data_IF_349095071805
#
_entry.id   IF_349095071805
#
_cell.length_a   1.000
_cell.length_b   1.000
_cell.length_c   1.000
_cell.angle_alpha   90.00
_cell.angle_beta   90.00
_cell.angle_gamma   90.00
#
_symmetry.space_group_name_H-M   'P 1'
#
loop_
_entity.id
_entity.type
_entity.pdbx_description
1 polymer ?
#
# COMPACT_ATOMS: atom_id res chain seq x y z
N UNK A 1 15.70 11.06 7.14
CA UNK A 1 16.10 9.84 6.82
C UNK A 1 16.13 9.48 5.71
N UNK A 2 15.33 9.45 4.70
CA UNK A 2 15.72 9.38 3.21
C UNK A 2 16.50 10.38 2.49
N UNK A 3 17.14 11.60 2.81
CA UNK A 3 18.29 12.44 2.69
C UNK A 3 19.57 11.63 2.73
N UNK A 4 19.73 11.12 3.96
CA UNK A 4 20.92 10.80 4.53
C UNK A 4 20.83 9.50 3.81
N UNK A 5 19.94 8.28 3.75
CA UNK A 5 19.81 7.03 3.18
C UNK A 5 20.30 6.91 1.99
N UNK A 6 19.97 7.83 0.95
CA UNK A 6 20.38 7.61 -0.38
C UNK A 6 21.78 8.09 -0.59
N UNK A 7 21.85 9.71 -0.25
CA UNK A 7 23.29 10.47 -0.42
C UNK A 7 24.23 10.10 0.71
N UNK A 8 23.96 9.93 2.15
CA UNK A 8 25.10 9.45 2.80
C UNK A 8 25.54 7.76 2.62
N UNK A 9 24.40 7.42 2.75
CA UNK A 9 24.48 5.59 2.35
C UNK A 9 23.91 5.01 1.23
N UNK A 10 23.99 5.74 0.27
CA UNK A 10 24.30 5.16 -1.02
C UNK A 10 23.31 3.91 -1.04
N UNK A 11 22.21 4.14 -0.64
CA UNK A 11 21.22 2.55 -0.93
C UNK A 11 20.78 2.64 -2.16
N UNK A 12 20.34 1.47 -2.81
CA UNK A 12 20.04 1.38 -4.21
C UNK A 12 18.52 1.05 -4.35
N UNK A 13 17.88 0.74 -2.77
CA UNK A 13 16.74 0.15 -3.03
C UNK A 13 15.86 1.09 -1.49
N UNK A 14 14.69 1.95 -2.16
CA UNK A 14 13.98 2.12 -0.63
C UNK A 14 12.54 1.39 -0.54
N UNK A 15 12.09 0.65 0.20
CA UNK A 15 10.51 0.01 0.34
C UNK A 15 9.87 0.82 1.03
N UNK A 16 8.57 1.42 0.52
CA UNK A 16 7.47 1.33 1.20
C UNK A 16 6.96 0.35 1.94
N UNK A 17 6.46 -0.04 2.48
CA UNK A 17 5.73 -1.43 3.31
C UNK A 17 4.86 -1.13 4.33
N UNK A 18 3.57 -1.07 3.31
CA UNK A 18 2.43 -1.36 3.85
C UNK A 18 1.89 -2.71 4.63
N UNK A 19 1.05 -2.64 5.38
CA UNK A 19 0.28 -3.54 6.03
C UNK A 19 -1.10 -3.82 6.06
N UNK A 20 -1.57 -5.53 5.96
CA UNK A 20 -2.80 -5.42 6.20
C UNK A 20 -2.89 -5.52 7.65
N UNK A 21 -4.16 -4.93 8.33
CA UNK A 21 -4.48 -5.12 9.68
C UNK A 21 -3.95 -3.52 10.29
N UNK A 22 -3.70 -2.30 9.19
CA UNK A 22 -3.10 -0.87 9.88
C UNK A 22 -4.02 -0.04 10.52
N UNK A 23 -4.00 -0.18 11.77
CA UNK A 23 -5.03 0.22 12.82
C UNK A 23 -5.10 2.41 12.14
N UNK A 24 -3.92 2.77 11.79
CA UNK A 24 -3.94 4.25 11.17
C UNK A 24 -5.01 4.14 9.79
N UNK A 25 -4.49 3.32 8.49
CA UNK A 25 -5.40 3.03 8.11
C UNK A 25 -6.99 3.00 7.96
N UNK A 26 -7.47 2.11 8.96
CA UNK A 26 -8.92 1.90 9.16
C UNK A 26 -9.48 3.30 10.48
N UNK A 27 -8.40 3.86 11.01
CA UNK A 27 -9.17 4.66 11.91
C UNK A 27 -9.29 6.57 11.02
N UNK A 28 -8.45 5.98 9.48
CA UNK A 28 -8.42 7.13 8.67
C UNK A 28 -10.11 6.83 8.08
N UNK A 29 -10.46 5.89 7.87
CA UNK A 29 -11.97 5.69 7.42
C UNK A 29 -13.19 5.86 8.20
N UNK A 30 -13.06 5.92 9.58
CA UNK A 30 -13.49 6.37 10.43
C UNK A 30 -13.93 8.00 9.88
N UNK A 31 -14.97 8.92 10.39
CA UNK A 31 -15.43 10.30 10.83
C UNK A 31 -14.82 11.02 11.94
N UNK A 32 -14.25 12.14 12.07
CA UNK A 32 -13.61 12.68 12.74
C UNK A 32 -14.77 13.53 13.38
N UNK A 33 -14.42 12.99 14.86
CA UNK A 33 -15.65 13.83 15.39
C UNK A 33 -15.08 15.25 16.59
N UNK A 34 -15.40 15.73 15.97
CA UNK A 34 -15.66 17.41 16.40
C UNK A 34 -16.38 17.51 17.43
N UNK A 35 -16.01 19.27 18.47
CA UNK A 35 -14.77 19.56 17.80
C UNK A 35 -13.30 18.65 18.67
N UNK A 36 -12.41 18.82 17.92
CA UNK A 36 -10.68 18.25 18.77
C UNK A 36 -9.72 18.83 19.66
N UNK A 37 -10.46 18.44 20.83
CA UNK A 37 -10.13 19.32 21.92
C UNK A 37 -8.68 19.03 22.25
N UNK A 38 -8.73 17.66 22.61
CA UNK A 38 -7.02 17.29 22.91
C UNK A 38 -5.97 17.26 21.66
N UNK A 39 -5.01 18.07 22.47
CA UNK A 39 -3.57 17.83 21.43
C UNK A 39 -2.77 16.53 20.79
N UNK A 40 -3.20 15.97 21.95
CA UNK A 40 -2.93 14.00 20.81
C UNK A 40 -3.83 14.00 19.83
N UNK A 41 -5.20 14.26 20.27
CA UNK A 41 -5.81 13.77 19.10
C UNK A 41 -5.81 14.25 18.01
N UNK A 42 -6.00 15.41 17.83
CA UNK A 42 -5.54 16.56 16.90
C UNK A 42 -4.46 16.07 15.98
N UNK A 43 -2.63 15.40 16.72
CA UNK A 43 -1.62 15.38 16.48
C UNK A 43 -2.54 13.93 15.45
N UNK A 44 -2.89 13.05 16.03
CA UNK A 44 -2.95 12.01 15.03
C UNK A 44 -3.90 12.27 13.96
N UNK A 45 -4.65 12.88 14.42
CA UNK A 45 -5.92 12.88 12.67
C UNK A 45 -5.40 14.15 11.97
N UNK A 46 -4.51 15.12 12.39
CA UNK A 46 -3.47 15.45 11.54
C UNK A 46 -2.56 14.73 10.77
N UNK A 47 -2.03 13.70 11.57
CA UNK A 47 -0.73 12.46 11.14
C UNK A 47 -1.48 12.06 9.90
N UNK A 48 -2.78 11.42 9.95
CA UNK A 48 -3.30 10.27 9.09
C UNK A 48 -4.43 11.09 7.95
N UNK A 49 -4.61 12.34 8.08
CA UNK A 49 -4.68 13.20 7.44
C UNK A 49 -4.69 12.86 5.48
N UNK A 50 -3.54 12.70 5.08
CA UNK A 50 -3.12 11.91 3.96
C UNK A 50 -3.68 10.66 3.30
N UNK A 51 -4.47 9.81 4.14
CA UNK A 51 -4.50 8.76 4.04
C UNK A 51 -6.49 8.74 3.82
N UNK A 52 -6.82 9.68 4.76
CA UNK A 52 -8.20 10.21 4.63
C UNK A 52 -7.97 10.78 2.86
N UNK A 53 -7.46 11.25 2.58
CA UNK A 53 -7.50 12.35 1.04
C UNK A 53 -7.24 11.18 0.34
N UNK A 54 -6.61 9.93 0.27
CA UNK A 54 -6.70 8.70 -0.47
C UNK A 54 -7.64 8.06 0.05
N UNK A 55 -8.54 8.24 0.53
CA UNK A 55 -9.74 7.21 0.80
C UNK A 55 -10.53 8.18 -0.54
N UNK A 56 -10.14 9.48 0.06
CA UNK A 56 -11.84 9.99 -0.60
C UNK A 56 -11.77 10.31 -2.02
N UNK A 57 -10.33 10.45 -2.76
CA UNK A 57 -9.95 10.86 -3.93
C UNK A 57 -9.99 9.34 -4.81
N UNK A 58 -9.72 8.01 -4.30
CA UNK A 58 -9.42 6.83 -4.88
C UNK A 58 -10.81 6.84 -5.55
N UNK A 59 -10.25 5.74 -6.75
CA UNK A 59 -11.38 5.51 -7.91
C UNK A 59 -11.17 4.09 -7.54
N UNK A 60 -10.25 3.30 -6.93
CA UNK A 60 -10.88 1.88 -6.70
C UNK A 60 -12.36 1.25 -6.09
N UNK A 61 -12.86 0.42 -7.28
CA UNK A 61 -14.55 -0.01 -6.89
C UNK A 61 -14.29 -0.23 -5.77
N UNK A 62 -13.64 -0.99 -4.86
CA UNK A 62 -14.00 -1.25 -3.12
C UNK A 62 -13.92 -0.11 -2.53
N UNK A 63 -13.54 0.92 -2.32
CA UNK A 63 -13.33 2.08 -1.64
C UNK A 63 -14.26 2.75 -2.24
N UNK A 64 -14.70 2.78 -3.44
CA UNK A 64 -16.04 4.20 -4.09
C UNK A 64 -17.18 3.16 -3.35
N UNK A 65 -17.42 1.85 -3.32
CA UNK A 65 -18.67 0.95 -2.94
C UNK A 65 -19.10 1.66 -1.36
N UNK A 66 -17.48 1.42 -1.03
CA UNK A 66 -17.65 1.38 0.75
C UNK A 66 -17.87 3.13 0.97
N UNK A 67 -17.36 4.01 0.31
CA UNK A 67 -17.85 5.32 0.09
C UNK A 67 -19.42 5.51 0.21
N UNK A 68 -19.85 4.76 -1.02
CA UNK A 68 -21.06 4.81 -1.01
C UNK A 68 -22.28 4.48 -0.24
N UNK A 69 -21.79 3.21 0.18
CA UNK A 69 -22.83 2.65 1.50
C UNK A 69 -22.79 3.30 2.88
N UNK A 70 -21.38 3.99 3.09
CA UNK A 70 -21.59 4.33 4.31
C UNK A 70 -21.66 6.20 4.12
N UNK A 71 -22.60 6.45 2.87
CA UNK A 71 -22.31 8.24 2.80
C UNK A 71 -23.57 8.83 3.71
N UNK A 72 -24.87 8.04 4.25
CA UNK A 72 -25.81 8.76 5.05
C UNK A 72 -25.37 8.18 6.09
N UNK A 73 -24.97 6.95 6.53
CA UNK A 73 -24.91 6.53 7.41
C UNK A 73 -23.42 6.01 7.96
N UNK A 74 -22.58 7.30 8.88
CA UNK A 74 -21.45 6.87 8.91
C UNK A 74 -20.92 5.72 9.75
N UNK A 75 -19.68 5.47 9.54
CA UNK A 75 -19.39 3.98 10.43
C UNK A 75 -18.92 4.15 11.63
N UNK A 76 -19.25 4.15 12.34
CA UNK A 76 -19.24 3.66 14.33
C UNK A 76 -17.94 2.61 14.84
N UNK A 77 -17.78 2.17 13.91
CA UNK A 77 -16.35 0.65 14.16
C UNK A 77 -15.44 0.92 13.23
N UNK A 78 -14.39 -0.01 13.22
CA UNK A 78 -13.41 0.19 12.51
C UNK A 78 -13.31 -0.86 11.58
N UNK A 79 -12.91 -0.98 10.67
CA UNK A 79 -13.06 -1.77 9.60
C UNK A 79 -12.11 -3.27 9.50
N UNK A 80 -12.85 -4.14 9.78
CA UNK A 80 -12.46 -5.47 9.91
C UNK A 80 -11.43 -6.05 9.09
N UNK A 81 -10.15 -6.44 9.42
CA UNK A 81 -8.67 -6.95 8.70
C UNK A 81 -9.03 -7.58 7.37
N UNK A 82 -10.35 -8.35 7.18
CA UNK A 82 -10.74 -8.57 5.57
C UNK A 82 -11.66 -7.84 5.00
N UNK A 83 -11.78 -6.52 5.62
CA UNK A 83 -12.71 -5.41 4.46
C UNK A 83 -11.94 -5.27 3.25
N UNK A 84 -12.87 -5.41 2.29
CA UNK A 84 -12.27 -5.24 0.46
C UNK A 84 -11.83 -3.78 0.20
N UNK A 85 -12.35 -2.42 1.29
CA UNK A 85 -12.15 -1.08 0.87
C UNK A 85 -10.73 -0.61 1.67
N UNK A 86 -11.19 -1.01 3.22
CA UNK A 86 -9.74 -1.15 4.00
C UNK A 86 -8.26 -2.01 3.32
N UNK A 87 -8.42 -2.89 2.90
CA UNK A 87 -7.16 -3.64 2.19
C UNK A 87 -7.18 -2.80 0.65
N UNK A 88 -7.91 -2.65 0.15
CA UNK A 88 -7.68 -1.37 -1.08
C UNK A 88 -7.27 -0.22 -0.87
N UNK A 89 -7.27 0.40 0.94
CA UNK A 89 -6.86 1.86 0.79
C UNK A 89 -5.69 1.21 1.48
N UNK A 90 -5.48 0.22 1.96
CA UNK A 90 -3.79 -0.04 2.71
C UNK A 90 -2.87 -0.09 1.43
N UNK A 91 -2.84 -0.24 -0.07
CA UNK A 91 -3.01 -0.60 -0.96
C UNK A 91 -2.27 0.56 -1.49
N UNK A 92 -3.62 1.15 -1.98
CA UNK A 92 -3.44 2.94 -2.25
C UNK A 92 -2.68 3.57 -1.62
N UNK A 93 -2.54 3.49 -0.38
CA UNK A 93 -1.60 4.29 -0.13
C UNK A 93 -0.38 4.06 0.66
N UNK A 94 0.09 2.92 0.02
CA UNK A 94 1.50 2.47 -0.43
C UNK A 94 1.59 2.61 -1.85
N UNK A 95 0.74 2.72 -2.65
CA UNK A 95 1.27 3.21 -3.95
C UNK A 95 1.36 4.86 -4.13
N UNK A 96 -0.05 5.84 -3.26
CA UNK A 96 0.74 7.34 -3.29
C UNK A 96 2.04 7.55 -2.32
N UNK A 97 2.37 7.07 -1.78
CA UNK A 97 3.76 7.11 -0.63
C UNK A 97 4.54 6.74 -1.31
N UNK A 98 4.88 5.62 -2.40
CA UNK A 98 5.74 5.41 -3.73
C UNK A 98 5.69 6.61 -4.54
N UNK A 99 4.55 7.25 -4.50
CA UNK A 99 4.75 8.15 -5.80
C UNK A 99 5.46 9.23 -5.70
N UNK A 100 4.99 10.15 -4.12
CA UNK A 100 5.00 11.04 -3.20
C UNK A 100 6.88 11.28 -2.77
N UNK A 101 7.56 9.94 -2.41
CA UNK A 101 8.72 10.11 -2.47
C UNK A 101 9.17 9.69 -3.93
N UNK A 102 9.08 9.18 -4.66
CA UNK A 102 9.52 9.59 -6.26
C UNK A 102 9.40 11.43 -6.93
N UNK A 103 8.54 11.54 -6.20
CA UNK A 103 8.23 12.99 -6.76
C UNK A 103 9.68 14.43 -5.51
N UNK A 104 9.99 13.48 -4.77
CA UNK A 104 10.18 14.55 -3.42
C UNK A 104 11.52 15.15 -4.00
N UNK A 105 12.13 16.32 -3.41
CA UNK A 105 13.48 16.64 -3.44
C UNK A 105 14.20 16.04 -3.28
N UNK A 106 14.54 14.86 -2.43
CA UNK A 106 15.73 14.01 -2.28
C UNK A 106 15.70 12.99 -3.65
N UNK A 107 14.72 12.97 -4.28
CA UNK A 107 14.97 12.12 -5.26
C UNK A 107 15.41 12.53 -6.59
N UNK A 108 14.89 13.99 -6.33
CA UNK A 108 15.27 14.65 -7.59
C UNK A 108 16.51 15.32 -7.71
N UNK A 109 17.34 15.60 -6.63
CA UNK A 109 18.01 15.86 -6.56
C UNK A 109 19.34 14.66 -6.48
N UNK A 110 18.92 13.03 -7.33
CA UNK A 110 20.23 12.18 -7.13
C UNK A 110 20.73 13.02 -8.12
N UNK A 111 21.85 12.57 -8.31
CA UNK A 111 22.49 13.09 -9.29
C UNK A 111 22.99 11.69 -10.25
N UNK A 112 22.81 11.63 -11.48
CA UNK A 112 23.06 10.50 -11.76
C UNK A 112 24.67 10.82 -11.99
N UNK A 113 25.61 11.53 -12.35
CA UNK A 113 26.54 11.93 -12.38
C UNK A 113 27.95 12.06 -11.42
N UNK A 114 27.28 11.40 -10.19
CA UNK A 114 27.97 11.05 -8.77
C UNK A 114 29.10 9.98 -9.13
N UNK A 115 30.32 10.25 -8.99
CA UNK A 115 31.63 9.43 -8.99
C UNK A 115 30.76 7.83 -9.23
N UNK A 116 29.86 7.08 -8.51
CA UNK A 116 29.77 6.20 -8.06
C UNK A 116 28.54 5.60 -8.91
N UNK A 117 27.71 6.22 -9.29
CA UNK A 117 26.85 5.92 -10.61
C UNK A 117 25.28 5.51 -9.72
N UNK A 118 24.96 5.87 -8.04
CA UNK A 118 23.66 5.44 -7.61
C UNK A 118 22.35 5.52 -7.94
N UNK A 119 21.79 4.62 -8.14
CA UNK A 119 20.83 4.10 -8.62
C UNK A 119 19.72 3.99 -7.69
N UNK A 120 18.91 4.44 -7.59
CA UNK A 120 17.63 4.46 -6.75
C UNK A 120 15.99 3.72 -7.26
N UNK A 121 15.82 2.53 -6.32
CA UNK A 121 14.24 2.10 -7.05
C UNK A 121 13.47 2.11 -5.77
N UNK A 122 12.48 2.33 -5.93
CA UNK A 122 11.36 2.90 -4.87
C UNK A 122 10.22 1.70 -5.05
N UNK A 123 9.87 0.62 -4.00
CA UNK A 123 9.21 -0.19 -4.22
C UNK A 123 8.05 0.32 -3.41
N UNK A 124 7.05 -0.64 -3.67
CA UNK A 124 5.73 -0.40 -2.91
C UNK A 124 5.04 -2.30 -2.75
N UNK A 125 5.50 -2.63 -1.53
CA UNK A 125 5.03 -4.07 -1.02
C UNK A 125 3.72 -3.64 0.00
N UNK A 126 3.31 -4.97 0.04
CA UNK A 126 2.66 -5.13 1.31
C UNK A 126 2.67 -6.28 1.80
N UNK A 127 2.60 -6.47 3.23
CA UNK A 127 2.70 -7.25 4.60
C UNK A 127 1.33 -7.67 5.22
N UNK A 128 0.91 -8.92 4.78
CA UNK A 128 -0.22 -9.49 5.27
C UNK A 128 0.11 -9.97 6.60
N UNK A 129 -0.39 -9.38 7.79
CA UNK A 129 -0.28 -9.80 9.26
C UNK A 129 -1.00 -10.98 9.30
N UNK A 130 -2.09 -11.95 8.75
CA UNK A 130 -2.71 -12.83 9.54
C UNK A 130 -1.93 -14.17 8.60
N UNK A 131 -0.84 -14.48 7.54
CA UNK A 131 -0.50 -15.12 7.14
C UNK A 131 1.03 -15.06 6.95
N UNK A 132 1.54 -13.89 6.77
CA UNK A 132 3.14 -13.33 6.78
C UNK A 132 3.38 -13.85 5.24
N UNK A 133 2.81 -12.96 4.26
CA UNK A 133 3.30 -12.98 3.40
C UNK A 133 3.69 -11.62 2.99
N UNK A 134 4.39 -11.16 1.65
CA UNK A 134 4.62 -10.14 1.27
C UNK A 134 4.08 -10.34 -0.45
N UNK A 135 3.59 -9.43 -0.49
CA UNK A 135 2.90 -8.72 -1.97
C UNK A 135 3.66 -7.69 -2.57
N UNK A 136 4.25 -8.00 -4.22
CA UNK A 136 4.48 -6.64 -4.44
C UNK A 136 3.11 -6.02 -5.41
N UNK A 137 2.58 -4.44 -5.21
CA UNK A 137 1.98 -3.63 -5.82
C UNK A 137 2.05 -3.41 -7.13
N UNK A 138 3.50 -4.00 -7.85
CA UNK A 138 4.05 -3.68 -9.23
C UNK A 138 3.99 -2.36 -9.51
N UNK A 139 3.97 -1.23 -8.68
CA UNK A 139 4.43 0.56 -8.48
C UNK A 139 5.61 0.51 -8.42
N UNK A 140 6.68 -0.29 -8.75
CA UNK A 140 8.08 0.29 -8.88
C UNK A 140 8.47 1.39 -9.33
N UNK A 141 8.96 2.18 -9.21
CA UNK A 141 9.66 3.59 -9.91
C UNK A 141 11.12 3.64 -9.53
N UNK A 142 11.95 3.56 -10.78
CA UNK A 142 13.05 3.62 -10.90
C UNK A 142 13.74 4.87 -11.70
N UNK A 143 15.13 4.50 -11.75
CA UNK A 143 15.41 5.88 -12.65
C UNK A 143 15.28 5.93 -14.35
N UNK A 144 15.08 7.20 -14.91
CA UNK A 144 14.77 6.87 -16.15
C UNK A 144 15.61 6.23 -16.95
N UNK A 145 15.17 5.21 -18.11
CA UNK A 145 15.84 4.62 -19.05
C UNK A 145 16.59 2.83 -18.48
N UNK A 146 16.33 2.63 -16.91
CA UNK A 146 17.09 1.39 -15.94
C UNK A 146 15.44 0.45 -16.60
N UNK A 147 16.00 -0.58 -15.95
CA UNK A 147 15.09 -1.97 -16.27
C UNK A 147 14.95 -1.91 -14.99
N UNK A 148 13.68 -2.18 -14.88
CA UNK A 148 12.90 -2.13 -13.25
C UNK A 148 13.54 -3.48 -12.51
N UNK A 149 13.81 -3.90 -11.74
CA UNK A 149 14.64 -5.28 -11.15
C UNK A 149 13.09 -6.15 -10.52
N UNK A 150 13.27 -7.29 -10.99
CA UNK A 150 12.45 -8.53 -10.81
C UNK A 150 12.11 -8.51 -9.39
N UNK A 151 11.37 -8.44 -8.79
CA UNK A 151 10.62 -8.68 -7.42
C UNK A 151 10.73 -10.14 -6.99
N UNK A 152 11.19 -10.26 -5.54
CA UNK A 152 11.41 -11.30 -4.95
C UNK A 152 10.00 -11.60 -4.36
N UNK A 153 9.01 -11.13 -4.54
CA UNK A 153 7.41 -11.40 -4.07
C UNK A 153 6.19 -11.59 -4.98
N UNK A 154 5.56 -12.15 -5.13
CA UNK A 154 4.61 -12.54 -5.78
C UNK A 154 3.56 -11.30 -5.97
N UNK A 155 3.40 -10.71 -7.49
CA UNK A 155 2.58 -9.49 -7.03
C UNK A 155 0.36 -10.16 -6.64
N UNK A 156 -0.09 -9.48 -6.91
CA UNK A 156 -1.46 -9.31 -6.63
C UNK A 156 -1.94 -10.23 -7.81
N UNK A 157 -1.72 -10.37 -8.87
CA UNK A 157 -1.85 -10.41 -9.89
C UNK A 157 -2.02 -12.19 -9.63
N UNK A 158 -0.22 -12.27 -9.66
CA UNK A 158 0.27 -13.54 -9.80
C UNK A 158 -0.63 -14.86 -8.13
N UNK A 159 -1.14 -13.86 -6.97
CA UNK A 159 -1.31 -14.93 -5.88
C UNK A 159 -3.02 -14.91 -6.48
N UNK A 160 -3.78 -14.11 -6.95
CA UNK A 160 -5.09 -14.51 -7.69
C UNK A 160 -4.68 -15.73 -8.17
N UNK A 161 -4.05 -15.17 -9.81
CA UNK A 161 -3.83 -16.65 -10.49
C UNK A 161 -3.34 -18.15 -9.77
N UNK A 162 -2.59 -18.03 -8.74
CA UNK A 162 -2.63 -19.06 -7.89
C UNK A 162 -3.65 -19.59 -7.18
N UNK A 163 -4.36 -18.86 -6.37
CA UNK A 163 -5.48 -18.73 -5.69
C UNK A 163 -6.84 -19.93 -6.38
N UNK A 164 -6.62 -19.02 -7.87
CA UNK A 164 -7.74 -19.37 -8.60
C UNK A 164 -7.14 -21.06 -8.68
N UNK A 165 -6.14 -21.81 -9.56
CA UNK A 165 -5.56 -22.62 -9.54
C UNK A 165 -5.89 -23.88 -9.00
N UNK A 166 -5.55 -23.66 -7.37
CA UNK A 166 -5.30 -24.09 -6.44
C UNK A 166 -7.24 -24.51 -6.23
N UNK A 167 -8.14 -23.72 -6.38
CA UNK A 167 -9.69 -23.62 -6.17
C UNK A 167 -9.85 -24.66 -7.20
N UNK A 168 -9.15 -24.55 -8.77
CA UNK A 168 -9.64 -25.34 -9.76
C UNK A 168 -9.39 -26.79 -9.04
N UNK A 169 -7.78 -27.12 -8.74
CA UNK A 169 -7.20 -28.59 -8.27
C UNK A 169 -8.16 -28.91 -7.53
N UNK A 170 -8.54 -27.97 -6.71
CA UNK A 170 -9.36 -28.77 -5.19
C UNK A 170 -10.57 -29.62 -6.08
N UNK A 171 -11.72 -28.61 -7.24
CA UNK A 171 -12.85 -29.61 -7.47
C UNK A 171 -12.89 -30.74 -7.96
N UNK A 172 -11.64 -30.47 -8.99
CA UNK A 172 -11.28 -31.39 -9.64
C UNK A 172 -11.01 -32.95 -8.84
N UNK A 173 -10.07 -32.76 -8.03
CA UNK A 173 -9.80 -33.60 -6.72
C UNK A 173 -10.93 -34.09 -6.09
N UNK A 174 -12.00 -33.73 -5.74
CA UNK A 174 -13.36 -33.88 -5.16
C UNK A 174 -14.47 -34.26 -6.23
N UNK A 175 -13.82 -34.22 -7.68
CA UNK A 175 -15.34 -34.74 -8.61
C UNK A 175 -14.73 -36.28 -9.27
N UNK A 176 -13.18 -35.89 -9.23
CA UNK A 176 -12.72 -37.58 -9.01
C UNK A 176 -12.75 -38.64 -7.94
N UNK A 177 -13.71 -38.68 -6.83
CA UNK A 177 -13.26 -39.25 -5.65
C UNK A 177 -14.78 -40.06 -6.08
N UNK A 178 -15.72 -39.75 -6.79
CA UNK A 178 -17.33 -40.60 -7.59
C UNK A 178 -16.99 -41.37 -8.54
N UNK A 179 -15.88 -41.83 -8.98
CA UNK A 179 -15.93 -43.12 -9.57
C UNK A 179 -14.92 -44.08 -9.49
#
# INVERSE_FOLDING_TARGET
VLSYAVEALEVRHVIVMGHYGCGGVAASMLPVSLPLERPAHIAIQTWIQPIREVYQTSTRPEIVAHRNEYKDTPLTELPGLHDPAFRALVEENVKANVERIARSYVMRDVNPNSLKGTYVFIHGWVYDLENGEVTDLNVTVGPPGREIPKSPWPSTEQREKEKRAEREAKLNAAQGRHV
#
